data_IF_458974753669
#
_entry.id   IF_458974753669
#
_cell.length_a   1.000
_cell.length_b   1.000
_cell.length_c   1.000
_cell.angle_alpha   90.00
_cell.angle_beta   90.00
_cell.angle_gamma   90.00
#
_symmetry.space_group_name_H-M   'P 1'
#
loop_
_entity.id
_entity.type
_entity.pdbx_description
1 polymer ?
#
# COMPACT_ATOMS: atom_id res chain seq x y z
N UNK A 1 -11.15 -70.11 -16.62
CA UNK A 1 -11.98 -69.01 -15.74
C UNK A 1 -10.96 -68.74 -14.67
N UNK A 2 -9.71 -68.01 -15.17
CA UNK A 2 -10.06 -66.31 -15.20
C UNK A 2 -11.16 -66.24 -14.43
N UNK A 3 -10.13 -65.16 -13.61
CA UNK A 3 -11.16 -63.93 -12.66
C UNK A 3 -11.00 -63.75 -11.43
N UNK A 4 -10.11 -62.53 -10.71
CA UNK A 4 -9.46 -62.02 -11.25
C UNK A 4 -8.11 -61.07 -10.09
N UNK A 5 -7.14 -60.90 -10.97
CA UNK A 5 -5.92 -60.21 -10.46
C UNK A 5 -5.61 -58.64 -10.58
N UNK A 6 -6.33 -57.81 -9.93
CA UNK A 6 -6.63 -56.58 -9.76
C UNK A 6 -6.56 -55.27 -8.54
N UNK A 7 -6.23 -56.10 -7.98
CA UNK A 7 -6.90 -55.21 -6.16
C UNK A 7 -5.57 -55.12 -5.48
N UNK A 8 -4.06 -55.51 -5.92
CA UNK A 8 -3.15 -55.75 -4.67
C UNK A 8 -2.03 -54.49 -5.62
N UNK A 9 -1.87 -54.16 -6.39
CA UNK A 9 -1.00 -53.07 -6.85
C UNK A 9 -1.03 -51.18 -6.75
N UNK A 10 -2.00 -51.31 -5.82
CA UNK A 10 -2.45 -49.45 -5.40
C UNK A 10 -1.95 -49.46 -4.04
N UNK A 11 -1.14 -50.02 -3.48
CA UNK A 11 -1.18 -49.62 -2.01
C UNK A 11 0.40 -49.80 -1.50
N UNK A 12 1.21 -49.65 -2.14
CA UNK A 12 2.57 -49.45 -1.56
C UNK A 12 3.15 -48.39 -1.61
N UNK A 13 2.71 -47.41 -2.11
CA UNK A 13 3.82 -46.12 -2.46
C UNK A 13 3.58 -45.14 -1.55
N UNK A 14 3.22 -45.15 0.03
CA UNK A 14 3.09 -45.05 1.32
C UNK A 14 4.05 -45.24 1.86
N UNK A 15 5.28 -43.95 2.44
CA UNK A 15 7.02 -44.03 3.09
C UNK A 15 6.34 -45.17 4.41
N UNK A 16 6.81 -45.36 4.88
CA UNK A 16 7.24 -46.23 6.51
C UNK A 16 7.31 -45.17 7.10
N UNK A 17 6.65 -45.26 8.57
CA UNK A 17 6.64 -43.83 9.71
C UNK A 17 8.62 -43.75 9.82
N UNK A 18 9.36 -44.47 9.52
CA UNK A 18 10.79 -44.57 9.53
C UNK A 18 11.10 -43.99 8.32
N UNK A 19 10.80 -43.95 7.00
CA UNK A 19 11.00 -43.04 6.06
C UNK A 19 10.32 -41.74 5.77
N UNK A 20 8.90 -41.64 6.64
CA UNK A 20 8.58 -40.37 6.52
C UNK A 20 9.36 -39.62 8.18
N UNK A 21 10.20 -40.72 9.35
CA UNK A 21 11.09 -39.32 9.77
C UNK A 21 12.33 -39.15 9.18
N UNK A 22 12.62 -40.09 8.47
CA UNK A 22 13.83 -39.75 7.76
C UNK A 22 13.76 -38.20 6.84
N UNK A 23 12.96 -38.12 6.03
CA UNK A 23 12.29 -37.48 5.35
C UNK A 23 11.76 -35.71 5.99
N UNK A 24 11.38 -35.91 7.29
CA UNK A 24 11.29 -34.36 8.23
C UNK A 24 12.51 -34.43 8.96
N UNK A 25 13.52 -35.19 9.11
CA UNK A 25 14.69 -34.60 9.40
C UNK A 25 15.47 -33.86 8.39
N UNK A 26 15.17 -34.70 6.80
CA UNK A 26 15.99 -33.74 6.13
C UNK A 26 15.05 -32.17 5.65
N UNK A 27 14.14 -32.15 5.67
CA UNK A 27 13.04 -30.96 5.56
C UNK A 27 13.89 -30.11 6.57
N UNK A 28 13.94 -30.55 7.74
CA UNK A 28 14.40 -29.37 8.87
C UNK A 28 15.46 -29.05 8.48
N UNK A 29 16.40 -29.94 8.02
CA UNK A 29 18.05 -29.56 8.01
C UNK A 29 17.86 -28.81 6.42
N UNK A 30 17.01 -28.96 5.27
CA UNK A 30 16.90 -28.17 4.86
C UNK A 30 16.54 -26.79 4.73
N UNK A 31 15.78 -26.53 5.66
CA UNK A 31 14.92 -25.63 6.56
C UNK A 31 16.15 -24.53 7.09
N UNK A 32 16.74 -25.11 8.14
CA UNK A 32 18.07 -25.00 8.52
C UNK A 32 18.97 -24.28 8.00
N UNK A 33 19.50 -24.88 6.77
CA UNK A 33 20.26 -24.03 5.83
C UNK A 33 20.17 -23.38 5.05
N UNK A 34 18.82 -23.11 4.51
CA UNK A 34 17.80 -21.98 4.14
C UNK A 34 18.14 -20.94 4.70
N UNK A 35 17.42 -21.07 5.93
CA UNK A 35 17.16 -19.72 6.89
C UNK A 35 18.90 -19.38 7.38
N UNK A 36 20.00 -19.76 7.45
CA UNK A 36 21.40 -19.69 7.49
C UNK A 36 21.50 -19.16 5.97
N UNK A 37 21.48 -19.31 5.34
CA UNK A 37 22.31 -18.96 3.99
C UNK A 37 20.86 -17.40 3.66
N UNK A 38 19.75 -17.50 4.25
CA UNK A 38 19.46 -16.38 4.28
C UNK A 38 19.99 -14.93 5.06
N UNK A 39 20.07 -15.47 6.44
CA UNK A 39 21.46 -14.49 6.80
C UNK A 39 22.58 -14.28 6.70
N UNK A 40 22.93 -15.34 6.03
CA UNK A 40 24.25 -14.79 5.50
C UNK A 40 24.34 -13.93 4.28
N UNK A 41 23.42 -14.08 3.45
CA UNK A 41 22.83 -13.28 2.45
C UNK A 41 22.44 -11.71 2.73
N UNK A 42 21.88 -11.99 3.69
CA UNK A 42 21.47 -10.35 4.17
C UNK A 42 22.92 -9.62 4.99
N UNK A 43 23.28 -10.40 5.68
CA UNK A 43 24.90 -9.78 6.01
C UNK A 43 25.72 -9.35 5.17
N UNK A 44 25.93 -10.22 3.61
CA UNK A 44 26.58 -9.54 2.79
C UNK A 44 26.57 -8.74 2.10
N UNK A 45 25.10 -8.77 1.81
CA UNK A 45 24.85 -7.43 1.05
C UNK A 45 24.48 -6.02 2.16
N UNK A 46 24.88 -6.38 3.39
CA UNK A 46 25.25 -5.31 4.44
C UNK A 46 26.46 -4.91 4.68
N UNK A 47 27.16 -5.34 4.01
CA UNK A 47 29.01 -5.06 4.06
C UNK A 47 29.29 -4.44 2.97
N UNK A 48 29.16 -4.79 1.95
CA UNK A 48 29.47 -4.72 0.74
C UNK A 48 29.08 -2.40 0.33
N UNK A 49 28.46 -2.03 0.85
CA UNK A 49 28.31 -0.76 0.46
C UNK A 49 28.46 0.02 1.73
N UNK A 50 29.61 0.92 1.70
CA UNK A 50 29.87 2.15 2.81
C UNK A 50 28.67 3.29 2.41
N UNK A 51 27.77 3.40 1.61
CA UNK A 51 26.61 4.01 1.64
C UNK A 51 25.23 2.88 2.11
N UNK A 52 24.91 3.32 3.20
CA UNK A 52 23.50 2.99 4.27
C UNK A 52 22.25 2.75 2.63
N UNK A 53 22.18 1.63 2.34
CA UNK A 53 21.27 1.19 1.45
C UNK A 53 19.46 2.01 2.49
N UNK A 54 18.80 2.55 1.01
CA UNK A 54 17.21 3.18 1.41
C UNK A 54 16.73 1.95 2.66
N UNK A 55 17.04 0.18 2.72
CA UNK A 55 16.15 0.15 3.41
C UNK A 55 16.92 -0.35 5.22
N UNK A 56 18.15 -0.01 4.85
CA UNK A 56 18.72 0.27 6.22
C UNK A 56 18.04 1.64 7.05
N UNK A 57 17.69 2.65 6.11
CA UNK A 57 17.26 3.86 6.72
C UNK A 57 16.22 3.43 7.11
N UNK A 58 15.19 2.52 6.25
CA UNK A 58 13.57 2.51 6.29
C UNK A 58 13.58 1.42 7.47
N UNK A 59 14.76 0.65 8.04
CA UNK A 59 14.26 -0.22 9.32
C UNK A 59 15.20 0.22 10.74
N UNK A 60 15.68 1.77 10.55
CA UNK A 60 16.15 2.61 11.46
C UNK A 60 14.39 3.19 11.69
N UNK A 61 13.94 3.08 11.37
CA UNK A 61 12.55 4.05 11.48
C UNK A 61 11.74 3.48 12.04
N UNK A 62 10.94 3.59 13.41
CA UNK A 62 10.09 2.37 14.31
C UNK A 62 8.43 3.34 14.05
N UNK A 63 7.88 2.56 13.41
CA UNK A 63 6.16 2.34 13.46
C UNK A 63 5.71 2.06 14.27
N UNK A 64 4.26 3.21 15.03
CA UNK A 64 3.61 2.45 15.52
C UNK A 64 2.31 2.02 15.24
N UNK A 65 1.78 2.34 14.24
CA UNK A 65 0.70 2.12 13.31
C UNK A 65 1.26 1.70 11.78
N UNK A 66 0.17 1.17 10.88
CA UNK A 66 0.75 0.68 9.66
C UNK A 66 -0.06 1.20 8.27
N UNK A 67 0.47 1.16 6.94
CA UNK A 67 -0.08 1.92 6.04
C UNK A 67 -1.76 1.75 5.86
N UNK A 68 -2.02 1.19 5.99
CA UNK A 68 -3.96 0.18 5.89
C UNK A 68 -4.56 1.51 7.30
N UNK A 69 -4.37 1.32 8.44
CA UNK A 69 -4.38 1.99 9.45
C UNK A 69 -4.52 3.51 9.18
N UNK A 70 -2.85 3.73 8.45
CA UNK A 70 -2.92 5.22 8.75
C UNK A 70 -4.08 6.30 7.38
N UNK A 71 -4.02 4.99 5.89
CA UNK A 71 -4.94 5.25 4.87
C UNK A 71 -6.45 5.77 5.40
N UNK A 72 -6.97 4.29 6.65
CA UNK A 72 -8.41 4.85 6.94
C UNK A 72 -8.43 5.82 8.12
N UNK A 73 -7.49 6.67 8.07
CA UNK A 73 -6.99 7.64 9.13
C UNK A 73 -7.90 9.26 8.37
N UNK A 74 -7.52 9.00 7.22
CA UNK A 74 -7.66 10.13 6.28
C UNK A 74 -9.08 10.55 6.35
N UNK A 75 -8.71 12.13 6.62
CA UNK A 75 -9.91 13.23 6.66
C UNK A 75 -10.36 14.27 5.55
N UNK A 76 -11.21 14.34 5.10
CA UNK A 76 -11.74 15.50 3.80
C UNK A 76 -12.45 15.96 4.49
N UNK A 77 -11.58 17.74 4.80
CA UNK A 77 -12.56 19.08 5.29
C UNK A 77 -13.33 19.23 3.69
N UNK A 78 -13.70 20.36 4.03
CA UNK A 78 -14.40 21.64 3.26
C UNK A 78 -13.49 22.21 2.69
N UNK A 79 -12.51 22.74 3.16
CA UNK A 79 -11.00 23.44 2.21
C UNK A 79 -10.84 22.27 1.22
N UNK A 80 -10.70 21.17 1.09
CA UNK A 80 -10.23 20.14 0.19
C UNK A 80 -10.98 19.42 -0.76
N UNK A 81 -12.86 20.05 -0.51
CA UNK A 81 -13.67 20.52 -1.43
C UNK A 81 -13.73 21.30 -2.53
N UNK A 82 -13.20 22.69 -2.00
CA UNK A 82 -12.81 24.03 -2.28
C UNK A 82 -11.58 24.28 -3.33
N UNK A 83 -10.45 23.45 -2.81
CA UNK A 83 -9.24 23.19 -3.33
C UNK A 83 -9.70 22.32 -4.68
N UNK A 84 -10.36 21.43 -4.46
CA UNK A 84 -10.87 20.61 -5.56
C UNK A 84 -11.32 20.92 -7.21
N UNK A 85 -12.61 22.21 -6.29
CA UNK A 85 -13.14 22.78 -7.51
C UNK A 85 -12.66 23.87 -8.16
N UNK A 86 -11.85 24.49 -7.44
CA UNK A 86 -10.94 25.24 -8.44
C UNK A 86 -9.70 24.67 -9.48
N UNK A 87 -9.25 23.62 -8.83
CA UNK A 87 -7.55 23.19 -9.56
C UNK A 87 -8.25 21.51 -10.36
N UNK A 88 -9.41 21.27 -10.03
CA UNK A 88 -9.31 19.78 -10.66
C UNK A 88 -9.26 18.71 -9.51
N UNK A 89 -10.19 17.13 -9.87
CA UNK A 89 -9.89 16.03 -8.89
C UNK A 89 -8.24 15.62 -8.68
N UNK A 90 -7.70 15.67 -9.89
CA UNK A 90 -5.80 15.30 -9.51
C UNK A 90 -5.43 16.01 -8.28
N UNK A 91 -5.58 17.93 -8.54
CA UNK A 91 -5.03 18.23 -7.62
C UNK A 91 -5.41 18.30 -5.97
N UNK A 92 -6.47 18.07 -6.38
CA UNK A 92 -7.43 17.92 -5.08
C UNK A 92 -6.94 16.69 -4.55
N UNK A 93 -7.03 15.32 -4.58
CA UNK A 93 -6.44 14.33 -3.99
C UNK A 93 -4.93 14.38 -3.96
N UNK A 94 -3.87 14.86 -4.73
CA UNK A 94 -3.01 15.26 -3.75
C UNK A 94 -2.94 16.07 -2.91
N UNK A 95 -3.20 17.20 -2.58
CA UNK A 95 -3.32 18.34 -1.57
C UNK A 95 -3.86 17.61 -0.58
N UNK A 96 -4.80 16.73 -0.44
CA UNK A 96 -5.41 15.58 0.56
C UNK A 96 -4.38 14.54 1.35
N UNK A 97 -3.62 13.94 0.63
CA UNK A 97 -2.68 13.40 0.79
C UNK A 97 -1.76 14.16 0.99
N UNK A 98 -0.76 14.73 0.83
CA UNK A 98 -0.05 15.90 1.44
C UNK A 98 -0.53 16.42 3.07
N UNK A 99 -1.71 16.86 2.89
CA UNK A 99 -2.44 17.36 4.60
C UNK A 99 -2.32 16.31 4.91
N UNK A 100 -2.83 14.90 4.67
CA UNK A 100 -2.62 13.88 6.09
C UNK A 100 -1.26 13.13 5.94
N UNK A 101 -0.60 13.67 4.96
CA UNK A 101 1.19 13.39 6.28
C UNK A 101 1.69 13.94 6.77
N UNK A 102 1.28 15.49 6.52
CA UNK A 102 1.95 16.50 7.38
C UNK A 102 1.20 16.96 8.89
N UNK A 103 0.01 16.08 8.84
CA UNK A 103 -1.01 15.92 9.94
C UNK A 103 -0.42 15.38 11.35
N UNK A 104 0.22 14.35 10.61
CA UNK A 104 1.00 13.30 11.85
C UNK A 104 3.02 13.18 12.07
N UNK A 105 3.36 15.10 11.86
CA UNK A 105 4.58 15.24 12.56
C UNK A 105 5.94 14.19 12.05
N UNK A 106 5.62 13.03 11.20
CA UNK A 106 6.93 12.01 10.51
C UNK A 106 6.08 11.06 11.34
N UNK A 107 5.52 10.87 12.31
CA UNK A 107 5.14 9.41 12.11
C UNK A 107 3.56 8.47 11.36
N UNK A 108 4.43 9.08 10.13
CA UNK A 108 3.84 8.28 8.61
C UNK A 108 4.09 7.36 8.01
N UNK A 109 3.47 6.04 7.77
CA UNK A 109 3.57 4.65 7.63
C UNK A 109 4.27 4.82 6.19
N UNK A 110 4.35 5.90 5.46
CA UNK A 110 4.84 6.25 3.80
C UNK A 110 6.11 7.09 3.74
N UNK A 111 6.69 6.66 2.88
CA UNK A 111 8.20 7.32 2.54
C UNK A 111 8.73 7.17 1.18
N UNK A 112 9.46 8.36 0.65
CA UNK A 112 10.52 8.30 -0.47
C UNK A 112 11.63 8.42 -0.14
N UNK A 113 12.67 8.03 -1.11
CA UNK A 113 14.03 8.93 -1.15
C UNK A 113 14.99 9.31 -2.43
N UNK A 114 15.61 10.74 -2.12
CA UNK A 114 16.34 10.48 -3.35
C UNK A 114 17.20 9.45 -3.67
N UNK A 115 17.77 8.36 -3.41
CA UNK A 115 18.36 7.24 -3.84
C UNK A 115 17.61 6.06 -4.28
N UNK A 116 16.21 6.50 -4.26
CA UNK A 116 15.54 5.56 -5.06
C UNK A 116 14.04 6.06 -5.92
N UNK A 117 14.89 6.87 -7.19
CA UNK A 117 13.14 7.21 -7.81
C UNK A 117 12.34 6.99 -8.23
N UNK A 118 11.13 7.82 -8.05
CA UNK A 118 9.81 7.17 -8.54
C UNK A 118 9.27 6.12 -7.55
N UNK A 119 10.49 5.86 -6.53
CA UNK A 119 9.73 4.52 -5.70
C UNK A 119 9.35 5.33 -4.12
N UNK A 120 8.15 4.28 -3.86
CA UNK A 120 7.10 5.02 -2.84
C UNK A 120 7.55 3.70 -1.89
N UNK A 121 7.67 3.65 -0.59
CA UNK A 121 8.14 2.49 0.52
C UNK A 121 6.90 2.57 1.69
N UNK A 122 6.24 1.88 1.44
CA UNK A 122 5.24 1.37 2.88
C UNK A 122 5.31 0.92 4.02
N UNK A 123 5.16 1.00 4.98
CA UNK A 123 5.26 0.21 6.42
C UNK A 123 3.91 -0.38 7.03
N UNK A 124 3.95 -1.79 6.39
CA UNK A 124 2.79 -3.08 6.44
C UNK A 124 3.29 -4.36 7.15
N UNK A 125 2.50 -4.53 7.83
CA UNK A 125 3.16 -6.35 8.52
C UNK A 125 3.98 -6.36 9.59
N UNK A 126 4.59 -4.91 10.14
CA UNK A 126 5.91 -4.63 10.93
C UNK A 126 7.02 -4.59 10.19
N UNK A 127 7.00 -4.58 8.37
CA UNK A 127 8.31 -4.64 7.85
C UNK A 127 7.75 -3.23 6.52
N UNK A 128 8.85 -2.64 6.12
CA UNK A 128 8.73 -1.49 5.29
C UNK A 128 9.58 -2.53 3.74
N UNK A 129 7.97 -2.39 2.71
CA UNK A 129 7.67 -2.47 1.38
C UNK A 129 7.50 -1.42 0.55
N UNK A 130 8.11 -1.91 -0.61
CA UNK A 130 8.21 -1.05 -2.00
C UNK A 130 6.29 -0.91 -2.21
N UNK A 131 5.90 0.27 -2.29
CA UNK A 131 4.87 0.23 -2.86
C UNK A 131 4.19 -0.43 -3.61
N UNK A 132 3.20 -1.43 -4.13
CA UNK A 132 3.16 -1.59 -5.55
C UNK A 132 1.93 -0.44 -6.12
N UNK A 133 2.44 -0.53 -7.83
CA UNK A 133 1.58 0.25 -7.89
C UNK A 133 -0.17 0.13 -8.12
N UNK A 134 -0.18 -1.18 -8.06
CA UNK A 134 -2.07 -1.37 -7.51
C UNK A 134 -2.63 -0.85 -6.18
N UNK A 135 -1.44 -0.90 -5.17
CA UNK A 135 -1.74 -0.08 -4.00
C UNK A 135 -1.90 1.20 -3.74
N UNK A 136 -0.54 1.66 -4.63
CA UNK A 136 -1.26 3.39 -4.96
C UNK A 136 -2.58 3.38 -5.45
N UNK A 137 -3.10 3.01 -6.10
CA UNK A 137 -4.13 2.88 -6.99
C UNK A 137 -5.32 2.64 -6.04
N UNK A 138 -5.09 1.80 -5.46
CA UNK A 138 -6.40 1.75 -3.88
C UNK A 138 -6.38 3.07 -3.07
N UNK A 139 -4.79 3.94 -2.48
CA UNK A 139 -5.01 4.50 -2.53
C UNK A 139 -5.86 5.88 -2.85
N UNK A 140 -5.65 5.98 -4.26
CA UNK A 140 -6.29 6.60 -4.86
C UNK A 140 -7.64 7.04 -5.38
N UNK A 141 -7.76 5.89 -5.21
CA UNK A 141 -9.81 5.40 -5.22
C UNK A 141 -10.31 5.66 -3.81
N UNK A 142 -9.79 5.15 -2.82
CA UNK A 142 -10.29 5.53 -1.55
C UNK A 142 -10.63 6.99 -0.91
N UNK A 143 -9.57 7.74 -1.27
CA UNK A 143 -9.22 9.46 -1.44
C UNK A 143 -10.10 9.76 -2.45
N UNK A 144 -10.99 9.12 -3.58
CA UNK A 144 -12.01 9.81 -4.20
C UNK A 144 -12.70 9.08 -3.87
N UNK A 145 -13.23 8.35 -3.13
CA UNK A 145 -14.27 8.06 -2.47
C UNK A 145 -14.67 8.54 -1.07
N UNK A 146 -13.80 9.06 -0.68
CA UNK A 146 -13.95 9.75 0.61
C UNK A 146 -14.14 11.43 0.17
N UNK A 147 -13.90 11.69 -1.20
CA UNK A 147 -14.48 12.98 -1.72
C UNK A 147 -15.59 12.83 -2.27
N UNK A 148 -16.09 12.04 -2.61
CA UNK A 148 -17.83 11.61 -3.23
C UNK A 148 -18.63 11.74 -2.01
N UNK A 149 -17.97 10.97 -0.90
CA UNK A 149 -19.15 11.16 0.48
C UNK A 149 -19.17 12.29 0.87
N UNK A 150 -18.12 13.39 1.06
CA UNK A 150 -18.01 14.73 1.36
C UNK A 150 -19.02 15.53 0.79
N UNK A 151 -18.24 15.48 -0.94
CA UNK A 151 -19.15 16.07 -1.70
C UNK A 151 -20.74 15.90 -1.58
N UNK A 152 -21.03 14.89 -1.13
CA UNK A 152 -22.74 14.77 -1.18
C UNK A 152 -23.41 15.46 0.19
N UNK A 153 -22.56 15.18 1.12
CA UNK A 153 -22.84 15.48 2.57
C UNK A 153 -23.07 17.10 2.39
N UNK A 154 -22.24 17.79 1.62
CA UNK A 154 -22.13 19.21 1.03
C UNK A 154 -23.26 19.38 0.90
N UNK A 155 -23.33 19.29 -0.53
CA UNK A 155 -24.29 19.31 -1.68
C UNK A 155 -25.74 19.03 -0.67
N UNK A 156 -26.16 18.29 -0.13
CA UNK A 156 -27.43 18.11 0.77
C UNK A 156 -27.43 19.33 1.92
N UNK A 157 -26.69 19.45 2.16
CA UNK A 157 -26.34 20.90 3.55
C UNK A 157 -26.86 22.24 2.64
N UNK A 158 -26.33 22.47 1.51
CA UNK A 158 -26.80 22.96 0.71
C UNK A 158 -27.96 23.50 0.20
N UNK A 159 -28.79 22.74 -0.23
CA UNK A 159 -29.84 21.87 -0.94
C UNK A 159 -31.15 22.73 0.77
N UNK A 160 -30.50 22.45 1.72
CA UNK A 160 -31.61 22.27 3.26
C UNK A 160 -31.72 23.73 3.56
N UNK A 161 -30.06 24.24 3.54
CA UNK A 161 -30.02 25.39 3.72
C UNK A 161 -31.18 26.39 2.93
N UNK A 162 -31.50 26.42 1.52
CA UNK A 162 -31.92 27.45 0.69
C UNK A 162 -30.26 28.30 -0.16
N UNK A 163 -29.50 28.07 0.60
CA UNK A 163 -28.53 28.36 -0.33
C UNK A 163 -28.41 28.32 -1.74
N UNK A 164 -28.99 27.66 -2.66
CA UNK A 164 -28.86 27.38 -3.52
C UNK A 164 -28.52 28.08 -4.76
N UNK A 165 -28.68 29.30 -4.80
CA UNK A 165 -28.62 30.37 -5.19
C UNK A 165 -27.27 30.77 -6.21
N UNK A 166 -26.06 30.55 -5.71
CA UNK A 166 -24.64 31.16 -5.66
C UNK A 166 -23.84 29.83 -6.32
N UNK A 167 -24.02 28.38 -6.12
CA UNK A 167 -22.95 27.25 -6.94
C UNK A 167 -22.94 26.85 -7.85
N UNK A 168 -22.49 26.78 -8.93
CA UNK A 168 -22.19 25.82 -10.01
C UNK A 168 -21.76 23.98 -9.60
N UNK A 169 -23.17 23.95 -9.47
CA UNK A 169 -23.18 22.59 -8.44
C UNK A 169 -23.13 21.10 -9.94
N UNK A 170 -23.18 21.78 -10.89
CA UNK A 170 -23.18 20.99 -12.02
C UNK A 170 -22.04 20.61 -12.24
N UNK A 171 -21.31 21.55 -12.59
CA UNK A 171 -19.54 21.88 -12.44
C UNK A 171 -18.96 21.04 -11.68
N UNK A 172 -19.16 21.17 -10.65
CA UNK A 172 -18.32 20.48 -9.54
C UNK A 172 -18.74 19.31 -9.35
N UNK A 173 -20.13 18.16 -9.94
CA UNK A 173 -20.52 17.01 -10.49
C UNK A 173 -19.33 16.53 -11.59
N UNK A 174 -19.17 17.46 -12.44
CA UNK A 174 -18.17 16.71 -13.76
C UNK A 174 -16.92 16.87 -12.92
N UNK A 175 -16.34 17.81 -11.84
CA UNK A 175 -14.96 17.51 -11.76
C UNK A 175 -14.60 16.22 -10.88
N UNK A 176 -15.40 16.12 -9.75
CA UNK A 176 -15.67 15.12 -8.54
C UNK A 176 -16.03 13.35 -9.29
N UNK A 177 -16.34 13.55 -9.87
CA UNK A 177 -16.61 12.28 -11.13
C UNK A 177 -15.90 12.30 -12.21
N UNK A 178 -14.85 13.04 -11.96
CA UNK A 178 -14.19 12.97 -13.18
C UNK A 178 -13.33 11.67 -13.21
N UNK A 179 -13.33 11.33 -14.40
CA UNK A 179 -12.81 9.76 -14.56
C UNK A 179 -11.02 9.39 -15.34
N UNK A 180 -11.45 11.11 -15.61
CA UNK A 180 -9.42 10.81 -15.81
C UNK A 180 -8.80 11.55 -14.88
N UNK A 181 -8.06 10.75 -13.76
CA UNK A 181 -7.86 11.17 -12.63
C UNK A 181 -6.13 10.47 -12.96
N UNK A 182 -5.44 11.83 -12.86
CA UNK A 182 -3.76 11.15 -13.82
C UNK A 182 -3.31 10.46 -12.47
N UNK A 183 -3.43 9.27 -12.26
CA UNK A 183 -2.30 9.00 -11.34
C UNK A 183 -1.15 9.05 -11.20
N UNK A 184 0.13 9.12 -12.12
CA UNK A 184 1.31 9.67 -12.40
C UNK A 184 1.49 10.79 -12.06
N UNK A 185 1.09 11.73 -11.73
CA UNK A 185 0.99 13.09 -12.01
C UNK A 185 0.81 13.13 -10.34
N UNK A 186 -0.52 12.51 -9.55
CA UNK A 186 -0.52 12.36 -8.29
C UNK A 186 0.82 11.74 -7.61
N UNK A 187 1.52 10.40 -7.81
CA UNK A 187 2.52 9.82 -7.65
C UNK A 187 3.52 10.69 -7.84
N UNK A 188 3.83 11.55 -8.71
CA UNK A 188 5.29 12.02 -8.89
C UNK A 188 5.23 13.55 -7.47
N UNK A 189 3.49 13.95 -7.73
CA UNK A 189 3.33 14.80 -6.52
C UNK A 189 3.76 14.72 -5.17
N UNK A 190 3.48 13.48 -5.12
CA UNK A 190 3.64 12.93 -3.48
C UNK A 190 5.36 12.20 -3.22
N UNK A 191 5.30 11.72 -4.55
CA UNK A 191 7.13 11.60 -4.20
C UNK A 191 7.91 12.62 -4.08
N UNK A 192 7.73 13.77 -4.84
CA UNK A 192 9.05 15.24 -4.39
C UNK A 192 7.95 15.39 -2.61
N UNK A 193 7.26 15.52 -2.67
CA UNK A 193 6.61 15.85 -0.72
C UNK A 193 7.27 15.19 0.06
N UNK A 194 7.35 13.95 -0.46
CA UNK A 194 7.75 12.88 1.10
C UNK A 194 9.13 12.92 0.72
N UNK A 195 9.77 12.82 -0.10
CA UNK A 195 11.17 12.60 -0.59
C UNK A 195 12.00 12.96 0.34
N UNK A 196 13.47 12.20 0.97
CA UNK A 196 13.92 13.08 2.02
C UNK A 196 15.49 12.36 1.86
#
# INVERSE_FOLDING_TARGET
>A
MEKGSVELEEMNDTPSQRELYLMLQELIKKQYDMEKEIKRLKQISFRDSGTTTVFQKLESISMTFDFESWRDLIKIKEKDLTETFQHGITHGILSILKASILEFEGEVPIRAFDESPDSIYIYQNSTWIKMAQDDFKKLIHKVNQLMIQRFKSWSDSIKNSRKLVDFPIEEYVFIIFDKNIKINEIKNGLYEAIKT
#
